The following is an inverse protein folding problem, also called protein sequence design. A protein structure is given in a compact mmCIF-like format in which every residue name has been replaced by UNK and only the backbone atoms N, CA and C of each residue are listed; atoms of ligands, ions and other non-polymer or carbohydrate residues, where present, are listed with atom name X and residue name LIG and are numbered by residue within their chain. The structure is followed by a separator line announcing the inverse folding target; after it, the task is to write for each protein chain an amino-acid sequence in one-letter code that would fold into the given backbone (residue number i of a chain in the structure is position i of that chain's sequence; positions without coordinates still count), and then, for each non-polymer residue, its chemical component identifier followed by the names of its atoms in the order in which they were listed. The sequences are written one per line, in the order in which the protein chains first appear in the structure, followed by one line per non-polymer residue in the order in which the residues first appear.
data_IF_406156829700
#
_entry.id   IF_406156829700
#
_cell.length_a   1.000
_cell.length_b   1.000
_cell.length_c   1.000
_cell.angle_alpha   90.00
_cell.angle_beta   90.00
_cell.angle_gamma   90.00
#
_symmetry.space_group_name_H-M   'P 1'
#
loop_
_entity.id
_entity.type
_entity.pdbx_description
1 polymer ?
#
# COMPACT_ATOMS: atom_id res chain seq x y z
N UNK A 1 -0.68 19.58 -15.96
CA UNK A 1 -0.88 17.93 -16.06
C UNK A 1 -0.34 17.06 -16.53
N UNK A 2 -0.01 16.87 -17.76
CA UNK A 2 0.79 16.31 -18.72
C UNK A 2 2.18 15.60 -18.33
N UNK A 3 2.65 16.55 -18.01
CA UNK A 3 4.11 16.39 -17.16
C UNK A 3 4.20 15.77 -15.88
N UNK A 4 3.46 15.87 -14.78
CA UNK A 4 3.18 15.32 -13.89
C UNK A 4 2.78 13.90 -13.86
N UNK A 5 1.61 13.33 -14.77
CA UNK A 5 1.55 12.07 -15.14
C UNK A 5 2.85 11.75 -15.45
N UNK A 6 3.58 12.28 -16.64
CA UNK A 6 4.51 11.56 -16.87
C UNK A 6 5.95 11.28 -15.88
N UNK A 7 6.11 12.54 -15.47
CA UNK A 7 6.69 12.29 -13.41
C UNK A 7 6.27 11.20 -13.26
N UNK A 8 5.53 11.33 -13.24
CA UNK A 8 4.89 10.11 -12.15
C UNK A 8 4.82 8.56 -12.77
N UNK A 9 4.54 8.50 -13.76
CA UNK A 9 4.82 7.31 -14.65
C UNK A 9 6.24 6.83 -14.70
N UNK A 10 7.14 8.01 -14.41
CA UNK A 10 8.99 7.37 -14.37
C UNK A 10 9.22 7.22 -13.11
N UNK A 11 8.36 7.37 -11.98
CA UNK A 11 8.74 7.62 -10.67
C UNK A 11 8.32 6.08 -9.76
N UNK A 12 7.28 5.35 -10.76
CA UNK A 12 6.26 4.45 -10.62
C UNK A 12 7.16 3.28 -11.42
N UNK A 13 7.50 3.30 -12.87
CA UNK A 13 8.11 2.54 -13.17
C UNK A 13 10.27 2.71 -12.57
N UNK A 14 10.38 3.20 -12.12
CA UNK A 14 11.58 3.05 -11.23
C UNK A 14 11.52 2.19 -10.08
N UNK A 15 10.44 2.39 -9.18
CA UNK A 15 9.95 2.08 -7.94
C UNK A 15 9.88 0.53 -8.42
N UNK A 16 8.93 -0.44 -9.78
CA UNK A 16 8.83 -1.44 -9.47
C UNK A 16 10.00 -2.23 -10.25
N UNK A 17 11.13 -1.21 -11.09
CA UNK A 17 12.23 -1.80 -11.48
C UNK A 17 12.66 -2.46 -10.30
N UNK A 18 12.73 -1.70 -9.05
CA UNK A 18 13.78 -2.05 -7.65
C UNK A 18 13.57 -2.64 -6.81
N UNK A 19 11.86 -3.30 -6.94
CA UNK A 19 11.50 -4.06 -6.26
C UNK A 19 11.39 -5.17 -7.09
N UNK A 20 11.21 -5.73 -8.28
CA UNK A 20 11.52 -7.08 -9.66
C UNK A 20 12.62 -6.86 -9.47
N UNK A 21 13.48 -6.17 -9.16
CA UNK A 21 15.23 -6.77 -8.69
C UNK A 21 15.71 -7.49 -7.55
N UNK A 22 14.00 -8.25 -6.62
CA UNK A 22 14.28 -8.67 -5.76
C UNK A 22 12.65 -9.45 -5.97
N UNK A 23 12.76 -10.50 -6.95
CA UNK A 23 11.55 -11.07 -7.19
C UNK A 23 10.55 -11.77 -6.39
N UNK A 24 11.73 -12.34 -5.58
CA UNK A 24 11.87 -13.41 -4.43
C UNK A 24 11.30 -13.07 -2.93
N UNK A 25 11.73 -11.91 -2.92
CA UNK A 25 10.98 -10.91 -1.92
C UNK A 25 9.73 -10.37 -2.10
N UNK A 26 9.40 -9.54 -3.22
CA UNK A 26 8.54 -9.47 -3.53
C UNK A 26 7.03 -10.17 -3.94
N UNK A 27 7.40 -12.17 -4.33
CA UNK A 27 6.26 -12.75 -4.36
C UNK A 27 6.33 -13.83 -2.83
N UNK A 28 7.13 -13.73 -1.90
CA UNK A 28 6.98 -13.95 -1.04
C UNK A 28 5.96 -12.63 -0.21
N UNK A 29 6.55 -12.02 0.12
CA UNK A 29 5.49 -10.67 0.61
C UNK A 29 3.97 -10.34 -0.10
N UNK A 30 3.97 -11.06 -1.70
CA UNK A 30 2.27 -11.11 -1.95
C UNK A 30 1.99 -12.78 -1.49
N UNK A 31 2.32 -13.72 -1.30
CA UNK A 31 2.21 -14.84 -1.08
C UNK A 31 1.39 -15.00 1.16
N UNK A 32 2.22 -13.70 1.44
CA UNK A 32 2.03 -13.50 2.81
C UNK A 32 0.43 -12.93 3.48
N UNK A 33 0.67 -11.88 2.39
CA UNK A 33 -0.75 -10.91 2.26
C UNK A 33 -2.20 -11.58 1.70
N UNK A 34 -1.90 -12.64 0.43
CA UNK A 34 -3.21 -13.55 0.12
C UNK A 34 -3.42 -14.79 1.40
N UNK A 35 -2.29 -15.13 2.17
CA UNK A 35 -2.45 -16.05 3.01
C UNK A 35 -3.66 -15.42 3.91
N UNK A 36 -2.83 -14.39 4.51
CA UNK A 36 -3.74 -12.88 6.06
C UNK A 36 -4.82 -13.22 5.81
N UNK A 37 -5.07 -12.51 3.98
CA UNK A 37 -6.58 -12.09 3.84
C UNK A 37 -7.42 -13.41 3.71
N UNK A 38 -6.95 -14.47 3.40
CA UNK A 38 -7.77 -15.64 3.60
C UNK A 38 -7.80 -16.55 5.12
N UNK A 39 -6.85 -15.88 5.62
CA UNK A 39 -6.96 -16.60 7.07
C UNK A 39 -7.98 -15.35 7.67
N UNK A 40 -8.54 -14.32 7.30
CA UNK A 40 -9.30 -13.70 7.95
C UNK A 40 -10.68 -13.95 7.17
N UNK A 41 -11.25 -14.55 6.10
CA UNK A 41 -11.94 -14.98 5.68
C UNK A 41 -12.46 -16.41 5.84
N UNK A 42 -11.68 -17.18 6.60
CA UNK A 42 -11.65 -18.21 7.00
C UNK A 42 -12.02 -18.03 8.49
N UNK A 43 -11.25 -17.31 9.13
CA UNK A 43 -11.83 -16.81 10.51
C UNK A 43 -13.30 -16.32 10.41
N UNK A 44 -13.45 -15.39 9.84
CA UNK A 44 -15.01 -15.08 9.87
C UNK A 44 -16.24 -15.90 9.38
N UNK A 45 -15.84 -17.07 8.59
CA UNK A 45 -16.19 -17.84 8.29
C UNK A 45 -16.61 -19.10 9.34
N UNK A 46 -15.57 -18.75 10.24
CA UNK A 46 -15.38 -19.82 11.40
C UNK A 46 -16.76 -19.41 12.70
N UNK A 47 -16.94 -18.05 12.62
CA UNK A 47 -17.45 -17.45 13.55
C UNK A 47 -19.21 -17.62 13.00
N UNK A 48 -19.37 -16.95 11.73
CA UNK A 48 -20.98 -17.26 11.37
C UNK A 48 -20.93 -18.94 11.05
N UNK A 49 -19.96 -20.09 11.51
CA UNK A 49 -20.99 -20.93 11.16
C UNK A 49 -21.14 -21.71 12.88
N UNK A 50 -21.44 -21.30 13.56
CA UNK A 50 -21.73 -20.93 15.16
C UNK A 50 -22.59 -20.07 15.27
N UNK A 51 -22.74 -18.78 15.10
CA UNK A 51 -23.74 -17.61 15.09
C UNK A 51 -23.98 -17.70 13.83
N UNK A 52 -25.61 -17.59 13.85
CA UNK A 52 -26.46 -16.84 12.83
C UNK A 52 -25.98 -15.43 11.54
N UNK A 53 -25.70 -14.89 12.91
CA UNK A 53 -25.87 -13.17 13.03
C UNK A 53 -25.22 -12.63 14.25
N UNK A 54 -24.00 -11.56 13.98
CA UNK A 54 -23.68 -11.01 14.57
C UNK A 54 -24.42 -9.32 14.54
N UNK A 55 -24.74 -9.36 15.70
CA UNK A 55 -25.79 -8.43 15.60
C UNK A 55 -26.86 -8.21 14.79
N UNK A 56 -26.85 -7.15 13.99
CA UNK A 56 -27.59 -6.78 12.51
C UNK A 56 -26.97 -7.39 11.33
N UNK A 57 -25.64 -7.44 11.56
CA UNK A 57 -24.91 -7.90 10.67
C UNK A 57 -24.47 -9.42 9.99
N UNK A 58 -25.01 -9.63 8.94
CA UNK A 58 -24.67 -11.02 8.11
C UNK A 58 -23.55 -11.05 7.78
N UNK A 59 -23.00 -12.71 7.36
CA UNK A 59 -21.77 -13.10 6.94
C UNK A 59 -21.55 -12.32 6.23
N UNK A 60 -22.03 -12.02 4.83
CA UNK A 60 -21.71 -11.66 3.52
C UNK A 60 -21.36 -9.89 3.36
N UNK A 61 -22.30 -9.29 4.71
CA UNK A 61 -21.69 -7.71 5.15
C UNK A 61 -20.49 -7.95 5.94
N UNK A 62 -20.06 -8.95 6.26
CA UNK A 62 -18.97 -8.38 7.31
C UNK A 62 -17.69 -9.22 6.11
N UNK A 63 -18.22 -10.28 5.32
CA UNK A 63 -16.80 -10.48 4.61
C UNK A 63 -16.76 -9.43 3.44
N UNK A 64 -17.66 -8.45 3.77
CA UNK A 64 -17.96 -7.09 2.29
C UNK A 64 -17.05 -6.03 2.92
N UNK A 65 -17.29 -5.91 4.25
CA UNK A 65 -16.93 -5.00 5.04
C UNK A 65 -15.31 -5.40 5.27
N UNK A 66 -14.76 -6.28 5.87
CA UNK A 66 -13.41 -6.58 6.17
C UNK A 66 -12.91 -6.51 4.53
N UNK A 67 -13.11 -7.05 3.46
CA UNK A 67 -12.53 -7.03 2.39
C UNK A 67 -12.25 -5.46 1.77
N UNK A 68 -13.19 -4.80 1.87
CA UNK A 68 -12.73 -3.37 1.44
C UNK A 68 -12.16 -2.55 2.52
N UNK A 69 -12.25 -2.69 3.52
CA UNK A 69 -11.52 -2.07 4.71
C UNK A 69 -9.87 -2.84 4.29
N UNK A 70 -9.49 -4.48 3.63
CA UNK A 70 -8.04 -5.00 3.48
C UNK A 70 -7.80 -3.74 2.33
N UNK A 71 -8.88 -3.90 1.11
CA UNK A 71 -8.25 -3.49 -0.11
C UNK A 71 -7.54 -1.80 0.11
N UNK A 72 -8.16 -1.33 0.75
CA UNK A 72 -8.35 0.28 0.92
C UNK A 72 -6.53 0.49 1.69
N UNK A 73 -6.61 -0.71 2.55
CA UNK A 73 -5.73 -0.37 3.86
C UNK A 73 -4.53 -0.81 2.76
N UNK A 74 -4.26 -1.78 1.99
CA UNK A 74 -3.33 -2.18 0.81
C UNK A 74 -2.99 -1.02 0.00
N UNK A 75 -3.90 -0.48 -0.63
CA UNK A 75 -3.62 0.60 -1.38
C UNK A 75 -3.08 2.11 -0.96
N UNK A 76 -3.24 2.03 0.26
CA UNK A 76 -2.85 2.74 1.20
C UNK A 76 -1.27 2.84 1.19
N UNK A 77 -1.30 1.44 2.05
CA UNK A 77 0.19 1.22 1.83
C UNK A 77 0.88 1.44 1.00
N UNK A 78 0.82 0.58 -0.10
CA UNK A 78 0.95 0.71 -1.10
C UNK A 78 2.08 1.93 -2.08
N UNK A 79 0.66 2.71 -2.28
CA UNK A 79 1.09 3.97 -2.76
C UNK A 79 1.76 5.29 -1.69
N UNK A 80 1.11 5.20 -0.54
CA UNK A 80 1.57 6.63 0.31
C UNK A 80 2.31 6.22 1.55
N UNK A 81 1.89 5.22 2.59
CA UNK A 81 2.41 4.78 3.82
C UNK A 81 4.39 4.64 3.68
N UNK A 82 4.46 4.03 2.63
CA UNK A 82 6.41 3.96 2.06
C UNK A 82 6.77 5.25 2.10
N UNK A 83 6.24 6.43 1.39
CA UNK A 83 6.69 7.75 1.28
C UNK A 83 6.58 8.41 2.46
N UNK A 84 5.10 8.06 3.41
CA UNK A 84 5.70 9.01 4.49
C UNK A 84 6.28 8.20 5.65
N UNK A 85 6.63 6.96 5.52
CA UNK A 85 7.49 6.56 6.73
C UNK A 85 9.02 6.44 6.46
N UNK A 86 9.54 7.10 5.11
CA UNK A 86 10.43 7.42 4.88
C UNK A 86 10.99 8.98 5.33
N UNK A 87 10.19 10.02 4.90
CA UNK A 87 10.46 11.04 5.49
C UNK A 87 10.96 11.76 6.53
N UNK A 88 11.34 10.85 8.00
CA UNK A 88 12.04 11.31 8.94
C UNK A 88 13.69 10.63 8.58
N UNK A 89 13.88 9.76 7.26
CA UNK A 89 14.84 9.55 7.14
C UNK A 89 15.78 10.10 6.20
N UNK A 90 14.86 10.83 5.24
CA UNK A 90 15.20 11.86 3.96
C UNK A 90 15.21 12.87 5.32
N UNK A 91 14.91 13.48 6.07
CA UNK A 91 15.18 14.47 7.79
C UNK A 91 16.52 13.99 8.33
N UNK A 92 16.61 13.21 8.75
CA UNK A 92 17.73 13.04 9.04
C UNK A 92 19.62 12.63 7.92
N UNK A 93 19.12 12.64 7.08
CA UNK A 93 20.14 12.31 6.04
C UNK A 93 20.15 13.51 5.36
N UNK A 94 19.74 14.86 5.54
CA UNK A 94 19.80 16.24 4.80
C UNK A 94 19.22 15.61 3.48
N UNK A 95 19.14 14.90 3.03
CA UNK A 95 18.31 14.72 1.51
C UNK A 95 17.18 14.90 1.34
N UNK A 96 16.49 15.31 2.34
CA UNK A 96 15.14 16.98 2.41
C UNK A 96 15.69 17.69 1.40
N UNK A 97 16.40 18.25 1.82
CA UNK A 97 16.94 19.51 1.11
C UNK A 97 17.19 19.52 -0.56
N UNK A 98 18.16 18.41 -0.61
CA UNK A 98 17.90 18.04 -2.08
C UNK A 98 16.37 18.21 -3.22
N UNK A 99 15.46 17.35 -2.51
CA UNK A 99 14.30 17.55 -2.90
C UNK A 99 13.57 18.34 -3.19
N UNK A 100 13.69 19.70 -2.48
CA UNK A 100 12.88 20.70 -1.87
C UNK A 100 13.76 22.09 -3.09
N UNK A 101 15.00 21.48 -3.68
CA UNK A 101 15.44 22.36 -4.52
C UNK A 101 14.97 22.14 -6.10
N UNK A 102 14.39 20.99 -6.16
CA UNK A 102 13.67 20.04 -7.83
C UNK A 102 12.80 20.96 -8.20
N UNK A 103 12.94 21.52 -9.42
CA UNK A 103 11.61 22.28 -10.32
C UNK A 103 10.19 21.91 -10.40
N UNK A 104 9.82 21.09 -8.91
CA UNK A 104 8.08 20.28 -8.64
C UNK A 104 8.25 20.57 -7.63
N UNK A 105 6.55 20.72 -7.36
CA UNK A 105 5.70 20.31 -6.25
C UNK A 105 6.67 19.60 -5.34
N UNK A 106 7.34 20.14 -3.81
CA UNK A 106 7.79 19.61 -3.09
C UNK A 106 6.90 18.33 -2.58
N UNK A 107 5.83 18.85 -2.26
CA UNK A 107 4.37 17.63 -1.86
C UNK A 107 4.53 16.64 -2.63
N UNK A 108 4.06 16.73 -4.04
CA UNK A 108 4.07 15.84 -5.28
C UNK A 108 5.48 15.02 -4.34
N UNK A 109 6.87 15.72 -4.86
CA UNK A 109 8.09 15.28 -5.06
C UNK A 109 8.27 14.27 -3.95
N UNK A 110 7.86 14.26 -2.53
CA UNK A 110 8.19 13.39 -1.50
C UNK A 110 7.00 12.72 -1.46
N UNK A 111 6.12 12.75 -1.93
CA UNK A 111 4.58 11.52 -1.49
C UNK A 111 4.95 10.48 -3.12
N UNK A 112 5.58 11.10 -4.01
CA UNK A 112 5.31 9.84 -4.75
C UNK A 112 6.62 9.28 -5.74
N UNK A 113 7.52 9.53 -4.57
CA UNK A 113 8.75 8.92 -4.88
C UNK A 113 9.14 7.32 -5.18
N UNK A 114 8.69 6.58 -4.04
CA UNK A 114 8.75 5.37 -3.81
C UNK A 114 7.33 4.72 -3.55
N UNK A 115 6.91 4.04 -4.45
CA UNK A 115 6.03 3.14 -4.71
C UNK A 115 6.41 1.50 -4.01
N UNK A 116 5.73 1.23 -2.96
CA UNK A 116 5.90 -0.62 -2.32
C UNK A 116 4.95 -1.22 -3.10
N UNK A 117 5.06 -1.66 -4.34
CA UNK A 117 3.95 -2.52 -4.97
C UNK A 117 4.30 -3.72 -4.94
#
# INVERSE_FOLDING_TARGET
MRRYIEIYSIMLRNSLIREMSFKANFLLWMVVEILWFCGQIVFFSIIFGNVDHIGDWTKWEVVLLVGTHQIIAQLFQAFFFVNVANIPELVRTGRLDSLLVLPIDSQFAVSTKQFAL
#
